data_IF_480370719371
#
_entry.id   IF_480370719371
#
_cell.length_a   1.000
_cell.length_b   1.000
_cell.length_c   1.000
_cell.angle_alpha   90.00
_cell.angle_beta   90.00
_cell.angle_gamma   90.00
#
_symmetry.space_group_name_H-M   'P 1'
#
loop_
_entity.id
_entity.type
_entity.pdbx_description
1 polymer ?
#
# COMPACT_ATOMS: atom_id res chain seq x y z
N UNK A 1 7.20 3.00 2.67
CA UNK A 1 6.17 3.63 1.56
C UNK A 1 6.52 4.29 0.83
N UNK A 2 5.60 3.89 -0.69
CA UNK A 2 5.36 4.56 -1.58
C UNK A 2 5.67 6.11 -1.75
N UNK A 3 5.87 7.43 -1.93
CA UNK A 3 5.71 8.39 -2.34
C UNK A 3 4.09 8.68 -2.82
N UNK A 4 3.94 8.01 -3.98
CA UNK A 4 1.89 8.24 -4.56
C UNK A 4 1.17 7.53 -3.23
N UNK A 5 1.44 6.60 -2.63
CA UNK A 5 0.52 6.25 -1.45
C UNK A 5 0.42 7.26 -0.09
N UNK A 6 1.72 7.97 0.06
CA UNK A 6 1.49 8.71 0.89
C UNK A 6 0.54 10.66 0.79
N UNK A 7 0.68 10.74 -0.77
CA UNK A 7 -0.08 11.66 -1.18
C UNK A 7 -1.17 11.11 -1.44
N UNK A 8 -2.00 10.05 -1.37
CA UNK A 8 -3.39 9.74 -1.48
C UNK A 8 -3.31 10.13 -0.08
N UNK A 9 -2.89 9.29 0.99
CA UNK A 9 -3.63 9.36 2.43
C UNK A 9 -3.79 10.69 2.78
N UNK A 10 -2.66 11.85 2.46
CA UNK A 10 -3.32 13.10 2.89
C UNK A 10 -4.15 13.42 1.97
N UNK A 11 -4.06 13.54 0.67
CA UNK A 11 -5.50 13.86 0.07
C UNK A 11 -6.79 13.24 1.13
N UNK A 12 -6.56 11.92 1.76
CA UNK A 12 -7.95 11.46 2.30
C UNK A 12 -8.16 12.24 3.59
N UNK A 13 -7.08 12.24 4.28
CA UNK A 13 -6.47 13.29 6.10
C UNK A 13 -7.70 14.54 5.56
N UNK A 14 -7.58 14.87 4.23
CA UNK A 14 -8.10 16.51 4.45
C UNK A 14 -9.78 16.13 3.86
N UNK A 15 -9.91 15.44 2.55
CA UNK A 15 -10.70 15.64 1.59
C UNK A 15 -11.83 14.38 1.67
N UNK A 16 -12.00 13.48 2.71
CA UNK A 16 -12.16 12.36 2.89
C UNK A 16 -13.64 12.48 3.89
N UNK A 17 -14.05 12.04 3.85
CA UNK A 17 -15.22 11.97 5.03
C UNK A 17 -14.96 12.20 5.90
N UNK A 18 -15.89 12.26 7.17
CA UNK A 18 -15.60 12.61 8.33
C UNK A 18 -14.56 11.52 9.32
N UNK A 19 -15.22 10.16 8.64
CA UNK A 19 -14.51 8.82 9.20
C UNK A 19 -13.46 8.54 8.10
N UNK A 20 -12.96 8.88 6.96
CA UNK A 20 -11.97 8.39 6.20
C UNK A 20 -10.98 9.42 6.96
N UNK A 21 -11.55 10.75 7.00
CA UNK A 21 -10.11 11.72 7.88
C UNK A 21 -9.46 11.20 8.75
N UNK A 22 -10.35 11.02 9.34
CA UNK A 22 -9.93 9.96 10.98
C UNK A 22 -8.26 9.21 10.79
N UNK A 23 -9.34 7.89 10.35
CA UNK A 23 -8.47 6.98 9.70
C UNK A 23 -7.53 7.15 9.30
N UNK A 24 -7.43 8.23 8.00
CA UNK A 24 -6.46 8.69 7.10
C UNK A 24 -5.31 9.46 7.97
N UNK A 25 -5.46 10.43 8.64
CA UNK A 25 -4.59 10.86 9.91
C UNK A 25 -4.22 10.32 11.09
N UNK A 26 -4.40 9.07 11.44
CA UNK A 26 -4.01 7.79 11.82
C UNK A 26 -3.16 7.53 11.44
N UNK A 27 -3.29 6.94 9.71
CA UNK A 27 -2.75 5.92 9.28
C UNK A 27 -1.33 7.14 8.53
N UNK A 28 -1.26 8.02 8.45
CA UNK A 28 -0.54 9.17 8.50
C UNK A 28 0.68 9.50 9.40
N UNK A 29 0.57 8.78 10.72
CA UNK A 29 1.07 8.88 11.97
C UNK A 29 1.71 7.61 11.91
N UNK A 30 1.19 6.15 11.51
CA UNK A 30 1.82 5.60 11.43
C UNK A 30 2.62 5.22 10.20
N UNK A 31 2.54 6.09 9.34
CA UNK A 31 3.45 5.75 8.08
C UNK A 31 4.94 6.73 8.20
N UNK A 32 5.24 7.81 9.63
CA UNK A 32 5.72 8.82 9.81
C UNK A 32 7.23 7.84 9.96
N UNK A 33 6.57 6.21 11.08
CA UNK A 33 7.74 4.79 11.37
C UNK A 33 8.38 4.55 10.01
N UNK A 34 7.59 4.52 8.81
CA UNK A 34 8.35 4.02 7.40
C UNK A 34 9.28 4.73 6.53
N UNK A 35 10.24 4.15 6.07
CA UNK A 35 11.37 4.46 5.05
C UNK A 35 10.09 5.23 3.73
N UNK A 36 10.12 6.89 3.64
CA UNK A 36 9.59 7.07 2.33
C UNK A 36 10.50 7.04 1.42
N UNK A 37 10.12 5.62 0.15
CA UNK A 37 10.54 5.54 -1.05
C UNK A 37 10.33 6.97 -2.35
N UNK A 38 10.72 8.38 -2.53
CA UNK A 38 10.34 8.95 -3.21
C UNK A 38 10.29 8.16 -5.04
N UNK A 39 9.42 8.15 -5.65
CA UNK A 39 9.42 8.07 -6.92
C UNK A 39 9.29 9.32 -8.03
N UNK A 40 9.13 10.67 -7.33
CA UNK A 40 9.26 11.62 -8.11
C UNK A 40 7.41 11.97 -8.51
N UNK A 41 7.26 12.84 -9.60
CA UNK A 41 6.20 12.76 -10.04
C UNK A 41 5.63 11.22 -10.81
N UNK A 42 4.06 10.75 -9.82
CA UNK A 42 3.48 9.92 -10.19
C UNK A 42 1.97 10.44 -10.41
N UNK A 43 1.77 9.88 -11.66
CA UNK A 43 0.54 10.33 -11.81
C UNK A 43 -0.41 9.11 -12.38
N UNK A 44 -0.22 8.03 -12.27
CA UNK A 44 -1.03 7.32 -12.21
C UNK A 44 -1.85 6.61 -10.89
N UNK A 45 -2.52 5.45 -11.11
CA UNK A 45 -3.10 4.83 -9.76
C UNK A 45 -2.33 4.33 -8.66
N UNK A 46 -2.09 4.94 -7.09
CA UNK A 46 -1.30 4.60 -6.41
C UNK A 46 -0.98 2.83 -6.63
N UNK A 47 -2.03 1.95 -6.63
CA UNK A 47 -1.45 0.84 -7.03
C UNK A 47 -0.63 0.25 -7.98
N UNK A 48 -0.82 0.79 -8.79
CA UNK A 48 -0.02 0.81 -10.49
C UNK A 48 1.58 0.90 -9.92
N UNK A 49 1.74 1.94 -8.82
CA UNK A 49 3.47 2.21 -8.50
C UNK A 49 3.42 0.99 -7.51
N UNK A 50 2.38 0.34 -6.82
CA UNK A 50 3.10 -0.87 -6.04
C UNK A 50 3.07 -1.76 -6.91
N UNK A 51 2.56 -2.32 -8.13
CA UNK A 51 2.79 -3.10 -9.00
C UNK A 51 3.93 -3.07 -9.60
N UNK A 52 4.43 -2.14 -10.48
CA UNK A 52 5.52 -1.56 -10.83
C UNK A 52 6.72 -1.73 -10.08
N UNK A 53 6.73 -1.30 -8.85
CA UNK A 53 7.94 -0.76 -7.92
C UNK A 53 7.98 -2.44 -7.61
N UNK A 54 6.82 -3.40 -6.91
CA UNK A 54 7.22 -4.37 -6.46
C UNK A 54 7.50 -5.54 -7.28
N UNK A 55 7.18 -5.44 -8.75
CA UNK A 55 7.47 -6.26 -9.84
C UNK A 55 8.93 -6.13 -10.18
N UNK A 56 9.49 -5.19 -9.86
CA UNK A 56 10.96 -4.62 -10.62
C UNK A 56 12.03 -4.69 -9.11
N UNK A 57 11.53 -4.82 -8.54
CA UNK A 57 12.64 -4.75 -7.10
C UNK A 57 12.25 -6.30 -6.71
N UNK A 58 11.37 -6.80 -6.17
CA UNK A 58 10.79 -8.48 -6.38
C UNK A 58 10.71 -8.13 -4.96
N UNK A 59 10.08 -7.49 -4.45
CA UNK A 59 9.77 -7.05 -2.87
C UNK A 59 8.32 -7.60 -2.52
N UNK A 60 8.16 -7.65 -0.93
CA UNK A 60 6.93 -8.37 -0.80
C UNK A 60 6.14 -7.33 -0.46
N UNK A 61 5.07 -7.15 -0.62
CA UNK A 61 3.96 -5.93 -0.79
C UNK A 61 2.97 -6.50 0.84
N UNK A 62 2.84 -5.65 1.20
CA UNK A 62 1.86 -5.65 2.86
C UNK A 62 0.44 -4.85 2.04
N UNK A 63 -0.69 -5.57 1.98
CA UNK A 63 -1.89 -5.42 1.39
C UNK A 63 -3.13 -6.30 1.27
N UNK A 64 -4.28 -4.80 2.20
CA UNK A 64 -5.60 -6.48 2.78
C UNK A 64 -6.44 -6.28 1.30
N UNK A 65 -6.13 -5.61 0.27
CA UNK A 65 -6.50 -4.91 -0.82
C UNK A 65 -6.94 -6.39 -1.86
N UNK A 66 -7.98 -7.10 -1.94
CA UNK A 66 -8.07 -8.53 -2.55
C UNK A 66 -7.65 -8.06 -3.81
N UNK A 67 -7.95 -6.83 -4.97
CA UNK A 67 -7.51 -6.89 -6.40
C UNK A 67 -6.22 -6.78 -6.48
N UNK A 68 -5.71 -6.08 -5.51
CA UNK A 68 -4.20 -5.85 -5.92
C UNK A 68 -3.82 -6.99 -5.56
N UNK A 69 -3.75 -7.47 -4.40
CA UNK A 69 -3.27 -9.21 -4.01
C UNK A 69 -3.33 -9.99 -5.38
N UNK A 70 -4.45 -10.06 -6.03
CA UNK A 70 -4.72 -10.73 -7.10
C UNK A 70 -3.30 -10.47 -8.19
N UNK A 71 -3.64 -9.05 -8.53
CA UNK A 71 -2.31 -8.37 -9.64
C UNK A 71 -1.05 -9.16 -9.06
N UNK A 72 -0.87 -8.49 -7.91
CA UNK A 72 0.68 -9.15 -7.35
C UNK A 72 1.03 -10.55 -7.77
N UNK A 73 0.26 -11.01 -6.97
CA UNK A 73 0.12 -12.89 -7.72
C UNK A 73 0.51 -13.17 -8.63
N UNK A 74 -0.46 -13.00 -10.31
CA UNK A 74 -0.16 -12.92 -11.44
C UNK A 74 1.02 -12.31 -11.69
N UNK A 75 2.07 -11.48 -11.21
CA UNK A 75 3.14 -11.41 -11.06
C UNK A 75 4.31 -12.02 -10.45
N UNK A 76 3.81 -12.89 -9.85
CA UNK A 76 4.44 -13.60 -8.63
C UNK A 76 5.38 -12.91 -7.69
N UNK A 77 4.65 -11.72 -7.21
CA UNK A 77 5.21 -11.11 -6.34
C UNK A 77 4.63 -11.30 -4.93
N UNK A 78 4.93 -11.37 -3.54
CA UNK A 78 4.89 -12.12 -2.68
C UNK A 78 4.05 -11.22 -2.04
N UNK A 79 2.70 -11.35 -1.32
CA UNK A 79 1.60 -10.45 -0.44
C UNK A 79 1.73 -11.33 0.78
N UNK A 80 1.86 -10.09 1.61
CA UNK A 80 1.41 -9.99 3.20
C UNK A 80 0.33 -9.09 3.56
N UNK A 81 -0.53 -9.98 4.12
CA UNK A 81 -2.42 -9.31 4.69
C UNK A 81 -2.51 -9.86 6.06
N UNK A 82 -3.77 -8.98 6.55
CA UNK A 82 -4.29 -9.66 7.54
C UNK A 82 -4.97 -10.32 7.51
N UNK A 83 -4.86 -11.63 8.40
CA UNK A 83 -6.64 -12.45 8.30
C UNK A 83 -7.37 -12.62 9.92
N UNK A 84 -8.36 -13.09 9.92
CA UNK A 84 -8.73 -13.41 11.15
C UNK A 84 -8.82 -11.93 11.76
N UNK A 85 -8.59 -10.88 11.79
CA UNK A 85 -8.00 -9.50 12.52
C UNK A 85 -6.96 -9.29 13.11
N UNK A 86 -6.09 -10.14 13.04
CA UNK A 86 -5.22 -10.25 14.35
C UNK A 86 -3.83 -10.96 13.54
N UNK A 87 -4.22 -12.22 12.82
CA UNK A 87 -2.94 -12.69 11.96
C UNK A 87 -2.38 -12.19 10.76
N UNK A 88 -1.36 -12.24 10.51
CA UNK A 88 -0.07 -12.35 9.43
C UNK A 88 -0.57 -13.46 8.71
N UNK A 89 -0.82 -13.26 7.36
CA UNK A 89 -0.59 -14.59 6.19
C UNK A 89 0.47 -13.78 5.34
N UNK A 90 0.92 -14.71 4.51
CA UNK A 90 2.06 -14.70 3.43
C UNK A 90 1.40 -15.42 1.97
N UNK A 91 1.20 -15.02 1.00
CA UNK A 91 0.46 -15.97 0.11
C UNK A 91 1.27 -15.71 -0.82
N UNK A 92 2.35 -16.46 -1.49
CA UNK A 92 3.36 -16.56 -2.62
C UNK A 92 5.02 -17.66 -1.82
N UNK A 93 5.85 -18.03 -2.61
CA UNK A 93 7.27 -18.58 -1.78
C UNK A 93 7.84 -17.44 -1.82
N UNK A 94 8.65 -17.35 -0.66
CA UNK A 94 9.89 -16.53 -0.86
C UNK A 94 10.98 -16.95 -1.09
#
# INVERSE_FOLDING_TARGET
>A
MLSPVKRELEKLAVKGSPKNRKEASYALRMAEKCTIVDLGEWFGDPDEAIVKVAGEWKCPVFTNDGKLRKRLRDINVPVIYVRQKSRLEIDGRM
#
